data_IF_509628365218
#
_entry.id   IF_509628365218
#
_cell.length_a   1.000
_cell.length_b   1.000
_cell.length_c   1.000
_cell.angle_alpha   90.00
_cell.angle_beta   90.00
_cell.angle_gamma   90.00
#
_symmetry.space_group_name_H-M   'P 1'
#
loop_
_entity.id
_entity.type
_entity.pdbx_description
1 polymer ?
#
# COMPACT_ATOMS: atom_id res chain seq x y z
N UNK A 1 -18.83 24.97 29.53
CA UNK A 1 -18.56 24.42 28.57
C UNK A 1 -17.58 24.42 27.76
N UNK A 2 -16.29 23.41 27.46
CA UNK A 2 -15.06 22.94 27.35
C UNK A 2 -15.28 22.92 25.83
N UNK A 3 -15.06 24.18 24.86
CA UNK A 3 -14.74 23.87 23.32
C UNK A 3 -13.14 23.77 23.08
N UNK A 4 -13.68 21.90 22.24
CA UNK A 4 -12.12 21.63 21.87
C UNK A 4 -11.47 22.66 21.18
N UNK A 5 -10.31 23.00 20.76
CA UNK A 5 -9.24 23.89 20.65
C UNK A 5 -8.51 23.16 19.47
N UNK A 6 -9.19 22.82 18.20
CA UNK A 6 -8.41 22.37 17.11
C UNK A 6 -8.86 22.49 16.08
N UNK A 7 -10.19 22.95 15.65
CA UNK A 7 -10.39 22.64 14.32
C UNK A 7 -9.95 23.22 13.33
N UNK A 8 -8.66 24.52 13.89
CA UNK A 8 -8.51 25.30 12.91
C UNK A 8 -7.01 25.59 12.81
N UNK A 9 -6.25 24.24 12.17
CA UNK A 9 -4.83 24.73 11.90
C UNK A 9 -4.88 23.96 10.59
N UNK A 10 -4.85 24.81 9.32
CA UNK A 10 -4.76 24.60 8.09
C UNK A 10 -3.66 23.26 8.24
N UNK A 11 -3.52 21.99 7.66
CA UNK A 11 -3.09 21.49 7.69
C UNK A 11 -1.48 21.02 8.62
N UNK A 12 -1.85 21.63 9.68
CA UNK A 12 -0.78 21.63 10.50
C UNK A 12 -0.16 20.06 11.42
N UNK A 13 -0.81 19.51 11.53
CA UNK A 13 -0.73 18.17 12.64
C UNK A 13 0.03 17.58 11.62
N UNK A 14 0.64 17.66 10.30
CA UNK A 14 1.30 16.80 9.44
C UNK A 14 2.57 17.48 9.36
N UNK A 15 2.90 18.63 9.77
CA UNK A 15 4.21 19.88 9.12
C UNK A 15 5.45 18.98 10.10
N UNK A 16 4.76 18.29 11.07
CA UNK A 16 6.53 17.32 11.91
C UNK A 16 6.19 15.87 12.03
N UNK A 17 5.81 15.42 10.52
CA UNK A 17 5.09 13.87 10.29
C UNK A 17 7.14 13.77 10.24
N UNK A 18 7.75 12.62 10.76
CA UNK A 18 8.93 11.91 10.07
C UNK A 18 8.93 11.65 9.17
N UNK A 19 9.93 11.90 8.13
CA UNK A 19 10.41 11.84 6.78
C UNK A 19 10.15 10.80 5.67
N UNK A 20 9.76 9.17 6.07
CA UNK A 20 9.30 8.85 5.35
C UNK A 20 7.41 8.40 5.21
N UNK A 21 6.71 9.41 6.11
CA UNK A 21 5.40 9.36 6.31
C UNK A 21 5.53 10.85 5.39
N UNK A 22 5.91 11.50 5.14
CA UNK A 22 6.06 12.77 4.60
C UNK A 22 6.34 12.42 2.97
N UNK A 23 7.42 11.45 2.63
CA UNK A 23 7.12 11.08 1.42
C UNK A 23 6.07 10.24 0.92
N UNK A 24 5.79 9.23 2.06
CA UNK A 24 4.15 8.76 1.75
C UNK A 24 3.42 9.44 1.07
N UNK A 25 3.04 10.55 2.38
CA UNK A 25 1.48 11.22 1.54
C UNK A 25 2.11 12.25 0.27
N UNK A 26 3.19 12.48 -0.24
CA UNK A 26 3.36 13.07 -1.33
C UNK A 26 3.09 12.27 -2.30
N UNK A 27 3.41 10.95 -2.10
CA UNK A 27 2.61 9.49 -3.41
C UNK A 27 1.51 9.68 -3.17
N UNK A 28 0.62 9.29 -2.23
CA UNK A 28 -0.82 8.98 -2.20
C UNK A 28 -1.61 10.64 -2.45
N UNK A 29 -1.48 11.80 -2.21
CA UNK A 29 -2.04 12.60 -2.53
C UNK A 29 -2.10 13.06 -3.77
N UNK A 30 -1.39 12.33 -4.31
CA UNK A 30 -1.47 12.59 -5.68
C UNK A 30 -2.64 11.55 -6.57
N UNK A 31 -3.33 11.05 -5.97
CA UNK A 31 -4.45 9.84 -6.53
C UNK A 31 -5.63 10.31 -5.70
N UNK A 32 -6.84 9.85 -5.74
CA UNK A 32 -8.35 9.79 -5.34
C UNK A 32 -8.21 9.13 -4.13
N UNK A 33 -8.74 9.42 -2.96
CA UNK A 33 -8.36 8.02 -1.79
C UNK A 33 -7.24 8.24 -1.28
N UNK A 34 -6.04 9.13 -1.63
CA UNK A 34 -4.70 9.07 -1.00
C UNK A 34 -5.09 9.60 0.04
N UNK A 35 -5.63 10.26 1.21
CA UNK A 35 -5.78 10.99 2.28
C UNK A 35 -6.82 9.89 3.10
N UNK A 36 -7.47 8.69 2.82
CA UNK A 36 -8.19 7.64 2.87
C UNK A 36 -6.85 6.99 3.64
N UNK A 37 -6.45 6.44 2.28
CA UNK A 37 -5.08 5.47 2.48
C UNK A 37 -4.12 6.02 3.51
N UNK A 38 -3.90 7.40 3.75
CA UNK A 38 -3.20 7.88 4.92
C UNK A 38 -3.48 7.88 6.07
N UNK A 39 -4.29 8.38 6.09
CA UNK A 39 -5.51 8.00 7.75
C UNK A 39 -5.58 6.44 7.83
N UNK A 40 -5.76 5.16 7.48
CA UNK A 40 -5.77 4.02 7.83
C UNK A 40 -3.69 3.45 8.13
N UNK A 41 -2.90 4.49 7.27
CA UNK A 41 -1.67 3.82 7.69
C UNK A 41 -1.12 4.41 9.03
N UNK A 42 -1.56 5.71 9.48
CA UNK A 42 -1.78 6.43 11.21
C UNK A 42 -2.37 5.38 11.43
N UNK A 43 -3.76 5.50 11.37
CA UNK A 43 -4.34 4.30 12.37
C UNK A 43 -3.39 3.25 12.47
N UNK A 44 -2.29 2.64 11.97
CA UNK A 44 -1.83 1.24 12.87
C UNK A 44 -0.76 1.52 13.47
N UNK A 45 -0.48 2.50 13.55
CA UNK A 45 0.45 3.19 15.39
C UNK A 45 -0.22 2.72 16.02
N UNK A 46 -0.60 3.36 16.65
CA UNK A 46 -1.07 2.66 17.74
C UNK A 46 -1.09 0.88 18.40
N UNK A 47 -1.47 0.36 17.48
CA UNK A 47 -1.21 -1.02 17.38
C UNK A 47 0.62 -1.86 17.05
N UNK A 48 0.99 -1.24 16.19
CA UNK A 48 2.32 -1.71 15.50
C UNK A 48 3.66 -0.67 16.15
N UNK A 49 3.31 0.47 16.99
CA UNK A 49 4.48 1.24 16.90
C UNK A 49 4.43 1.92 15.94
N UNK A 50 5.05 3.25 15.90
CA UNK A 50 5.32 4.13 14.89
C UNK A 50 6.82 4.15 14.22
N UNK A 51 7.42 3.51 15.01
CA UNK A 51 9.10 2.45 14.00
C UNK A 51 8.79 1.66 13.52
N UNK A 52 7.74 0.65 13.71
CA UNK A 52 8.03 -0.59 12.72
C UNK A 52 7.04 0.15 11.36
N UNK A 53 5.78 1.04 11.98
CA UNK A 53 5.05 1.88 10.75
C UNK A 53 5.82 2.79 9.50
N UNK A 54 6.67 3.26 10.08
CA UNK A 54 8.60 4.03 9.70
C UNK A 54 9.26 3.64 8.60
N UNK A 55 9.44 1.91 9.08
CA UNK A 55 10.20 0.61 8.16
C UNK A 55 9.23 0.45 7.31
N UNK A 56 8.21 -0.01 7.67
CA UNK A 56 7.34 -0.49 6.84
C UNK A 56 6.93 0.63 5.78
N UNK A 57 6.54 1.83 5.80
CA UNK A 57 6.78 2.29 4.94
C UNK A 57 7.61 2.60 3.81
N UNK A 58 9.25 2.92 4.66
CA UNK A 58 10.29 2.86 3.83
C UNK A 58 10.25 1.94 2.80
N UNK A 59 9.87 0.22 3.31
CA UNK A 59 10.12 -0.79 2.59
C UNK A 59 8.72 -0.81 1.12
N UNK A 60 7.58 -0.58 1.86
CA UNK A 60 6.63 0.03 0.54
C UNK A 60 7.17 0.96 -0.05
N UNK A 61 7.37 2.16 -0.43
CA UNK A 61 8.00 3.25 -1.13
C UNK A 61 9.49 2.63 -1.63
N UNK A 62 10.06 1.60 -1.06
CA UNK A 62 11.24 0.93 -1.89
C UNK A 62 10.78 -0.09 -2.80
N UNK A 63 9.81 -0.88 -2.87
CA UNK A 63 9.30 -1.88 -3.49
C UNK A 63 8.01 -1.24 -4.42
N UNK A 64 7.95 0.46 -4.79
CA UNK A 64 6.55 0.91 -5.33
C UNK A 64 7.17 0.94 -6.92
N UNK A 65 7.14 0.50 -7.70
CA UNK A 65 7.03 1.11 -9.10
C UNK A 65 6.64 2.42 -10.07
N UNK A 66 7.38 3.08 -10.33
CA UNK A 66 6.88 4.63 -10.71
C UNK A 66 5.31 4.50 -11.20
N UNK A 67 4.44 3.89 -11.16
CA UNK A 67 3.16 3.90 -11.77
C UNK A 67 2.50 3.07 -10.99
N UNK A 68 3.25 2.46 -10.14
CA UNK A 68 2.37 1.87 -9.22
C UNK A 68 1.64 2.72 -7.80
N UNK A 69 0.29 2.38 -7.50
CA UNK A 69 -0.11 3.26 -6.45
C UNK A 69 0.27 2.80 -5.09
N UNK A 70 0.65 3.04 -4.31
CA UNK A 70 0.64 2.46 -2.69
C UNK A 70 -0.77 2.40 -2.20
N UNK A 71 -0.78 1.36 -1.82
CA UNK A 71 -1.92 1.40 -0.89
C UNK A 71 -2.10 0.90 0.81
N UNK A 72 -2.86 1.19 1.53
CA UNK A 72 -2.89 0.89 3.06
C UNK A 72 -2.33 -0.87 3.21
N UNK A 73 -3.25 -1.21 2.36
CA UNK A 73 -3.20 -2.71 2.54
C UNK A 73 -1.79 -3.36 2.33
N UNK A 74 -0.89 -2.60 1.47
CA UNK A 74 0.58 -2.81 0.96
C UNK A 74 1.31 -2.61 2.67
N UNK A 75 0.75 -1.64 3.10
CA UNK A 75 1.77 -1.34 4.38
C UNK A 75 1.19 -2.11 5.10
N UNK A 76 -0.44 -2.70 5.16
CA UNK A 76 -0.68 -3.22 6.35
C UNK A 76 0.31 -5.01 6.31
N UNK A 77 0.50 -5.68 4.76
CA UNK A 77 1.00 -6.64 4.46
C UNK A 77 2.68 -6.74 5.09
N UNK A 78 2.91 -5.62 4.86
CA UNK A 78 4.21 -5.44 5.56
C UNK A 78 4.63 -5.52 7.34
N UNK A 79 4.13 -4.98 7.83
CA UNK A 79 3.66 -4.53 8.78
C UNK A 79 3.66 -5.95 9.48
N UNK A 80 2.55 -6.97 8.97
CA UNK A 80 2.42 -8.00 8.99
C UNK A 80 3.45 -9.11 9.06
N UNK A 81 4.47 -8.93 7.92
CA UNK A 81 5.62 -9.73 7.59
C UNK A 81 6.31 -9.00 8.54
N UNK A 82 6.82 -7.68 8.83
CA UNK A 82 7.55 -7.69 9.95
C UNK A 82 7.52 -8.62 11.55
N UNK A 83 5.65 -7.98 11.67
CA UNK A 83 5.74 -9.00 13.25
C UNK A 83 5.86 -10.80 13.13
N UNK A 84 5.50 -11.31 11.41
CA UNK A 84 5.45 -12.64 11.82
C UNK A 84 6.08 -13.36 12.40
N UNK A 85 5.61 -14.62 13.02
CA UNK A 85 6.62 -15.23 13.37
C UNK A 85 7.75 -16.30 12.65
N UNK A 86 8.70 -17.00 13.07
CA UNK A 86 10.09 -17.25 12.55
C UNK A 86 9.40 -18.23 11.57
N UNK A 87 9.29 -18.21 10.17
CA UNK A 87 8.78 -19.29 9.04
C UNK A 87 9.12 -20.57 9.96
N UNK A 88 8.25 -21.21 9.56
CA UNK A 88 8.34 -22.96 10.09
C UNK A 88 9.22 -23.61 8.91
N UNK A 89 10.37 -24.45 9.50
CA UNK A 89 11.10 -25.66 8.34
C UNK A 89 10.13 -25.87 7.50
N UNK A 90 10.95 -26.20 6.37
CA UNK A 90 10.48 -26.71 5.49
C UNK A 90 10.18 -28.32 5.62
N UNK A 91 9.65 -28.86 4.88
CA UNK A 91 9.62 -30.29 5.33
C UNK A 91 10.24 -30.78 4.32
N UNK A 92 11.04 -31.73 5.20
CA UNK A 92 12.27 -32.56 4.90
C UNK A 92 11.23 -33.74 3.43
N UNK A 93 11.44 -33.78 2.52
CA UNK A 93 10.51 -34.72 1.44
C UNK A 93 11.53 -34.51 0.33
N UNK A 94 11.67 -35.76 -0.58
CA UNK A 94 11.94 -36.66 -1.53
C UNK A 94 10.91 -35.78 -2.62
N UNK A 95 9.78 -35.53 -2.33
CA UNK A 95 8.94 -35.41 -3.82
C UNK A 95 9.51 -34.54 -4.44
N UNK A 96 9.32 -34.65 -5.83
CA UNK A 96 9.52 -33.68 -6.73
C UNK A 96 8.32 -33.10 -7.84
N UNK A 97 8.27 -32.07 -7.70
CA UNK A 97 7.18 -31.25 -8.76
C UNK A 97 7.48 -31.84 -10.47
N UNK A 98 6.68 -32.61 -10.58
CA UNK A 98 6.32 -33.04 -11.77
C UNK A 98 6.14 -31.56 -13.01
N UNK A 99 4.99 -31.13 -12.48
CA UNK A 99 5.05 -29.57 -13.38
C UNK A 99 5.43 -28.37 -12.00
N UNK A 100 6.34 -27.97 -12.95
CA UNK A 100 6.55 -26.54 -11.85
C UNK A 100 5.30 -25.14 -11.80
N UNK A 101 5.56 -24.28 -11.25
CA UNK A 101 4.56 -23.59 -11.00
C UNK A 101 5.48 -22.38 -12.10
N UNK A 102 4.71 -21.61 -13.25
CA UNK A 102 5.55 -20.96 -13.64
C UNK A 102 4.58 -19.39 -13.03
N UNK A 103 5.55 -18.40 -13.09
CA UNK A 103 5.36 -17.69 -12.17
C UNK A 103 4.46 -16.37 -13.58
N UNK A 104 3.92 -16.50 -14.34
CA UNK A 104 3.25 -15.92 -15.69
C UNK A 104 2.13 -15.19 -14.76
N UNK A 105 2.07 -14.07 -14.96
CA UNK A 105 0.88 -12.84 -14.78
C UNK A 105 0.57 -12.55 -15.65
N UNK A 106 0.88 -12.68 -16.71
CA UNK A 106 0.33 -12.44 -18.08
C UNK A 106 -0.93 -12.91 -18.33
N UNK A 107 -1.13 -13.88 -17.75
CA UNK A 107 -2.17 -15.03 -17.80
C UNK A 107 -3.61 -13.93 -17.40
N UNK A 108 -3.36 -13.84 -16.33
CA UNK A 108 -4.49 -12.96 -15.79
C UNK A 108 -4.79 -11.17 -16.54
N UNK A 109 -3.42 -10.70 -17.11
CA UNK A 109 -4.24 -9.44 -18.17
C UNK A 109 -4.42 -9.90 -18.97
N UNK A 110 -4.82 -11.13 -19.48
CA UNK A 110 -5.47 -11.92 -20.68
C UNK A 110 -6.71 -11.55 -20.47
N UNK A 111 -7.20 -11.69 -19.24
CA UNK A 111 -8.65 -11.94 -18.61
C UNK A 111 -9.06 -10.46 -18.31
N UNK A 112 -8.65 -9.20 -17.94
CA UNK A 112 -9.01 -8.23 -18.38
C UNK A 112 -9.42 -7.79 -19.73
N UNK A 113 -11.01 -7.12 -19.51
CA UNK A 113 -11.96 -6.65 -20.53
C UNK A 113 -11.10 -5.38 -20.76
N UNK A 114 -10.69 -5.10 -22.16
CA UNK A 114 -10.45 -4.11 -22.62
C UNK A 114 -11.45 -3.70 -22.46
N UNK A 115 -11.06 -2.15 -22.12
CA UNK A 115 -12.39 -1.61 -22.21
C UNK A 115 -12.39 -0.58 -23.65
N UNK A 116 -13.22 -1.49 -24.10
CA UNK A 116 -13.63 -0.95 -25.76
C UNK A 116 -14.49 0.41 -25.57
N UNK A 117 -14.09 1.57 -25.56
CA UNK A 117 -14.51 2.61 -25.52
C UNK A 117 -15.36 2.66 -26.78
N UNK A 118 -16.51 2.54 -26.64
CA UNK A 118 -17.61 2.36 -27.66
C UNK A 118 -18.08 4.21 -27.66
N UNK A 119 -16.90 4.73 -28.36
CA UNK A 119 -16.53 6.43 -28.37
C UNK A 119 -16.50 6.15 -30.35
N UNK A 120 -17.14 5.80 -30.72
CA UNK A 120 -18.02 5.49 -32.33
C UNK A 120 -19.58 6.60 -33.06
N UNK A 121 -19.79 7.55 -31.74
CA UNK A 121 -20.66 8.35 -32.30
C UNK A 121 -20.23 9.65 -33.63
N UNK A 122 -20.29 8.52 -34.79
CA UNK A 122 -21.17 8.76 -36.39
C UNK A 122 -21.14 10.44 -36.30
N UNK A 123 -20.14 11.08 -36.73
CA UNK A 123 -19.92 12.23 -37.72
C UNK A 123 -21.07 11.96 -39.25
N UNK A 124 -22.28 12.56 -39.51
CA UNK A 124 -22.87 12.66 -40.52
C UNK A 124 -23.49 14.23 -40.56
#
# INVERSE_FOLDING_TARGET
MQRKPGALRNGAPFLDLPEPLQRLRKSLLRHPGGDRTMAQVLASVPQAGLDAVLVAVDLVLEGATPNGSVSAEHVRNVLARLNAPPRPEHAKTTLQLTNLPLADTARYDRLRPIHNDNQGAIHV
#
